data_IF_497165828338
#
_entry.id   IF_497165828338
#
_cell.length_a   1.000
_cell.length_b   1.000
_cell.length_c   1.000
_cell.angle_alpha   90.00
_cell.angle_beta   90.00
_cell.angle_gamma   90.00
#
_symmetry.space_group_name_H-M   'P 1'
#
loop_
_entity.id
_entity.type
_entity.pdbx_description
1 polymer ?
#
# COMPACT_ATOMS: atom_id res chain seq x y z
N UNK A 1 -18.74 11.30 -15.17
CA UNK A 1 -17.29 11.06 -14.65
C UNK A 1 -16.67 10.65 -13.47
N UNK A 2 -15.78 10.04 -13.15
CA UNK A 2 -15.05 10.19 -12.02
C UNK A 2 -14.28 10.28 -12.12
N UNK A 3 -13.82 10.93 -10.97
CA UNK A 3 -12.52 11.99 -10.47
C UNK A 3 -11.55 11.31 -9.19
N UNK A 4 -10.43 10.71 -9.09
CA UNK A 4 -9.72 9.97 -8.31
C UNK A 4 -8.75 11.22 -7.89
N UNK A 5 -9.12 11.30 -6.51
CA UNK A 5 -8.07 12.59 -5.32
C UNK A 5 -7.59 11.26 -5.27
N UNK A 6 -5.88 11.39 -4.87
CA UNK A 6 -5.00 10.76 -4.68
C UNK A 6 -4.63 10.78 -3.03
N UNK A 7 -4.51 9.76 -2.06
CA UNK A 7 -4.45 9.63 -0.84
C UNK A 7 -3.39 8.89 -0.18
N UNK A 8 -1.99 9.21 0.32
CA UNK A 8 -0.91 8.34 0.86
C UNK A 8 0.21 8.30 -0.23
N UNK A 9 0.40 7.35 -0.39
CA UNK A 9 1.72 6.78 -1.41
C UNK A 9 1.27 6.26 -2.46
N UNK A 10 2.18 5.46 -3.42
CA UNK A 10 1.64 4.89 -4.25
C UNK A 10 0.80 3.83 -4.29
N UNK A 11 1.42 2.64 -3.31
CA UNK A 11 0.73 1.55 -2.71
C UNK A 11 -0.95 1.85 -2.57
N UNK A 12 -1.42 2.68 -2.03
CA UNK A 12 -3.00 3.66 -2.02
C UNK A 12 -2.89 3.99 -3.48
N UNK A 13 -2.56 5.05 -3.68
CA UNK A 13 -2.68 5.20 -5.44
C UNK A 13 -2.92 3.96 -6.40
N UNK A 14 -2.34 2.84 -6.34
CA UNK A 14 -2.96 1.95 -7.45
C UNK A 14 -4.47 1.88 -6.69
N UNK A 15 -4.70 1.16 -5.60
CA UNK A 15 -5.93 0.91 -5.29
C UNK A 15 -6.86 1.96 -5.93
N UNK A 16 -6.77 3.18 -5.30
CA UNK A 16 -7.69 4.01 -5.58
C UNK A 16 -7.51 4.56 -7.02
N UNK A 17 -6.87 4.36 -7.91
CA UNK A 17 -6.89 4.09 -9.68
C UNK A 17 -7.39 3.19 -9.93
N UNK A 18 -7.52 1.65 -9.15
CA UNK A 18 -8.43 0.68 -9.95
C UNK A 18 -9.57 0.65 -9.39
N UNK A 19 -9.99 1.11 -8.17
CA UNK A 19 -10.80 1.31 -7.75
C UNK A 19 -12.20 2.67 -8.89
N UNK A 20 -10.83 3.73 -9.13
CA UNK A 20 -12.14 3.93 -9.74
C UNK A 20 -12.04 4.07 -11.03
N UNK A 21 -11.07 3.21 -11.87
CA UNK A 21 -11.09 2.61 -13.48
C UNK A 21 -12.39 1.40 -13.22
N UNK A 22 -12.40 0.70 -12.38
CA UNK A 22 -13.28 -0.42 -12.47
C UNK A 22 -14.91 0.32 -12.25
N UNK A 23 -14.93 1.01 -11.60
CA UNK A 23 -16.41 2.05 -11.31
C UNK A 23 -16.58 2.90 -13.15
N UNK A 24 -15.79 3.43 -13.89
CA UNK A 24 -15.67 3.84 -14.72
C UNK A 24 -16.25 2.92 -15.91
N UNK A 25 -15.31 1.75 -15.87
CA UNK A 25 -15.72 0.77 -17.09
C UNK A 25 -17.18 0.40 -16.81
N UNK A 26 -17.68 0.19 -15.38
CA UNK A 26 -18.83 -0.73 -15.16
C UNK A 26 -20.22 0.34 -15.07
N UNK A 27 -20.17 1.50 -14.71
CA UNK A 27 -21.31 2.40 -15.61
C UNK A 27 -20.94 3.56 -16.62
N UNK A 28 -19.82 2.90 -17.13
CA UNK A 28 -19.73 3.53 -18.30
C UNK A 28 -19.13 4.97 -18.82
N UNK A 29 -18.86 5.79 -17.50
CA UNK A 29 -18.42 7.11 -17.23
C UNK A 29 -17.05 6.79 -17.45
N UNK A 30 -16.44 8.83 -17.90
CA UNK A 30 -15.10 8.78 -18.32
C UNK A 30 -14.19 8.45 -17.17
N UNK A 31 -13.22 8.54 -17.08
CA UNK A 31 -12.32 8.41 -15.69
C UNK A 31 -11.19 9.82 -15.69
N UNK A 32 -11.32 10.47 -14.78
CA UNK A 32 -10.32 11.44 -14.53
C UNK A 32 -9.17 10.88 -13.37
N UNK A 33 -7.99 10.23 -13.67
CA UNK A 33 -6.95 10.07 -12.90
C UNK A 33 -5.88 10.30 -13.02
N UNK A 34 -4.90 11.15 -12.35
CA UNK A 34 -3.31 11.23 -12.76
C UNK A 34 -2.42 10.20 -13.03
N UNK A 35 -1.70 10.03 -14.07
CA UNK A 35 -0.98 8.44 -14.14
C UNK A 35 0.07 8.53 -13.03
N UNK A 36 -0.01 7.37 -12.70
CA UNK A 36 1.18 6.53 -11.62
C UNK A 36 2.61 6.11 -11.85
N UNK A 37 3.58 7.26 -11.65
CA UNK A 37 4.54 7.01 -11.91
C UNK A 37 5.13 5.33 -11.85
N UNK A 38 5.79 4.87 -12.58
CA UNK A 38 6.35 3.46 -12.90
C UNK A 38 4.96 2.43 -13.42
N UNK A 39 3.85 2.92 -13.40
CA UNK A 39 2.63 2.38 -14.81
C UNK A 39 2.39 2.90 -15.34
N UNK A 40 3.00 2.53 -16.59
CA UNK A 40 2.87 3.00 -18.46
C UNK A 40 1.30 2.97 -18.40
N UNK A 41 0.51 1.80 -18.04
CA UNK A 41 -1.10 1.63 -18.68
C UNK A 41 -1.98 2.42 -17.86
N UNK A 42 -1.51 3.56 -16.64
CA UNK A 42 -2.37 4.33 -15.97
C UNK A 42 -2.74 5.80 -16.32
N UNK A 43 -1.37 5.38 -18.21
CA UNK A 43 -1.55 6.85 -18.90
C UNK A 43 -2.78 6.84 -19.91
N UNK A 44 -3.40 5.42 -19.54
CA UNK A 44 -5.18 4.81 -20.67
C UNK A 44 -5.75 6.24 -20.26
N UNK A 45 -6.58 6.97 -21.46
CA UNK A 45 -7.49 7.13 -21.53
C UNK A 45 -8.94 6.62 -21.20
N UNK A 46 -9.82 6.57 -20.11
CA UNK A 46 -11.06 5.86 -20.36
C UNK A 46 -12.23 7.01 -20.57
N UNK A 47 -12.76 6.67 -21.59
CA UNK A 47 -13.69 7.52 -22.14
C UNK A 47 -14.92 7.30 -21.93
N UNK A 48 -16.20 7.77 -21.65
CA UNK A 48 -17.46 7.71 -21.24
C UNK A 48 -18.23 8.78 -20.52
N UNK A 49 -19.70 8.98 -20.00
CA UNK A 49 -20.33 9.87 -19.36
C UNK A 49 -19.52 10.72 -18.84
N UNK A 50 -19.97 11.94 -19.23
CA UNK A 50 -19.47 13.54 -17.79
C UNK A 50 -20.58 14.05 -17.28
N UNK A 51 -20.72 14.28 -16.25
CA UNK A 51 -21.98 14.59 -15.56
C UNK A 51 -21.30 15.87 -14.90
N UNK A 52 -20.79 17.09 -14.91
CA UNK A 52 -20.16 18.11 -14.59
C UNK A 52 -20.88 18.90 -14.00
N UNK A 53 -22.40 19.19 -14.37
CA UNK A 53 -23.63 19.88 -13.52
C UNK A 53 -24.42 19.04 -12.94
N UNK A 54 -23.99 17.54 -12.70
CA UNK A 54 -24.81 16.77 -12.10
C UNK A 54 -24.81 16.73 -10.34
N UNK A 55 -25.38 16.04 -9.44
CA UNK A 55 -25.42 15.28 -8.33
C UNK A 55 -23.60 15.53 -8.07
N UNK A 56 -23.17 15.58 -7.22
CA UNK A 56 -21.68 15.09 -6.62
C UNK A 56 -22.10 14.15 -5.44
N UNK A 57 -21.23 13.08 -5.66
CA UNK A 57 -21.30 11.69 -4.46
C UNK A 57 -19.60 11.67 -4.17
N UNK A 58 -19.18 11.75 -3.07
CA UNK A 58 -18.21 11.87 -2.39
C UNK A 58 -17.89 10.41 -2.20
N UNK A 59 -16.95 9.59 -2.33
CA UNK A 59 -16.65 8.11 -1.62
C UNK A 59 -15.45 8.47 -0.95
N UNK A 60 -15.30 7.87 0.29
CA UNK A 60 -14.11 7.87 1.18
C UNK A 60 -14.37 6.58 1.81
N UNK A 61 -13.17 6.73 2.52
CA UNK A 61 -12.84 5.34 3.22
C UNK A 61 -12.51 3.84 2.83
N UNK A 62 -12.51 2.88 3.03
CA UNK A 62 -12.20 2.00 2.50
C UNK A 62 -13.61 1.27 2.38
N UNK A 63 -14.54 1.61 2.67
CA UNK A 63 -16.03 0.89 2.25
C UNK A 63 -16.95 1.39 1.77
N UNK A 64 -17.57 0.69 0.37
CA UNK A 64 -18.43 0.94 -0.79
C UNK A 64 -19.47 0.02 -0.51
N UNK A 65 -20.82 0.60 -0.35
CA UNK A 65 -21.92 -0.49 -0.93
C UNK A 65 -21.78 -0.65 -2.37
N UNK A 66 -20.97 -1.11 -2.94
CA UNK A 66 -21.01 -1.14 -4.69
C UNK A 66 -22.30 -2.08 -4.87
N UNK A 67 -22.74 -2.65 -4.77
CA UNK A 67 -24.11 -3.26 -5.46
C UNK A 67 -25.23 -2.05 -5.50
N UNK A 68 -25.25 -1.37 -4.62
CA UNK A 68 -26.22 -0.07 -4.40
C UNK A 68 -25.85 1.57 -4.89
N UNK A 69 -24.50 1.36 -5.47
CA UNK A 69 -23.70 2.40 -5.92
C UNK A 69 -24.01 1.70 -7.84
N UNK A 70 -23.85 0.62 -7.97
CA UNK A 70 -23.80 0.26 -9.45
C UNK A 70 -25.40 0.14 -9.88
N UNK A 71 -26.34 -0.19 -9.30
CA UNK A 71 -27.97 -0.22 -9.44
C UNK A 71 -28.25 1.62 -9.41
N UNK A 72 -27.79 2.54 -8.73
CA UNK A 72 -27.78 3.87 -8.87
C UNK A 72 -28.04 4.69 -9.83
N UNK A 73 -28.90 4.52 -11.59
CA UNK A 73 -28.95 5.26 -12.62
C UNK A 73 -28.89 6.53 -12.74
N UNK A 74 -28.98 7.26 -11.81
CA UNK A 74 -28.79 8.88 -11.90
C UNK A 74 -27.34 9.32 -12.27
N UNK A 75 -27.45 10.09 -13.26
CA UNK A 75 -27.18 11.45 -13.52
C UNK A 75 -25.79 11.46 -12.93
N UNK A 76 -24.99 11.68 -12.10
CA UNK A 76 -23.59 12.32 -11.18
C UNK A 76 -22.27 11.67 -11.55
N UNK A 77 -21.69 13.35 -10.84
CA UNK A 77 -20.38 13.08 -10.59
C UNK A 77 -19.62 12.26 -9.05
N UNK A 78 -19.11 11.33 -9.86
CA UNK A 78 -18.57 10.66 -8.84
C UNK A 78 -16.95 11.08 -8.26
N UNK A 79 -16.81 11.30 -6.73
CA UNK A 79 -15.02 11.73 -6.41
C UNK A 79 -14.70 10.97 -5.36
N UNK A 80 -13.60 10.06 -5.97
CA UNK A 80 -13.13 9.24 -5.25
C UNK A 80 -11.48 9.96 -4.02
N UNK A 81 -12.31 9.50 -2.40
CA UNK A 81 -11.05 10.47 -1.47
C UNK A 81 -11.13 9.41 -0.83
N UNK A 82 -11.23 7.98 -0.67
CA UNK A 82 -10.66 7.06 0.09
C UNK A 82 -9.82 5.84 -0.51
N UNK A 83 -9.17 5.14 0.66
CA UNK A 83 -7.77 3.85 0.17
C UNK A 83 -9.19 2.85 -0.48
N UNK A 84 -10.16 2.21 -0.64
CA UNK A 84 -10.99 1.24 -0.72
C UNK A 84 -10.11 -0.13 -0.98
N UNK A 85 -9.36 -0.37 0.05
CA UNK A 85 -8.87 -1.30 0.49
C UNK A 85 -9.40 -3.01 0.44
N UNK A 86 -10.18 -2.97 -0.15
CA UNK A 86 -11.10 -4.50 -0.14
C UNK A 86 -11.32 -5.39 -1.17
N UNK A 87 -10.36 -6.79 -1.17
CA UNK A 87 -9.97 -7.74 -1.96
C UNK A 87 -11.56 -7.82 -2.80
N UNK A 88 -12.50 -8.06 -2.21
CA UNK A 88 -13.51 -8.30 -2.90
C UNK A 88 -14.07 -7.53 -4.34
N UNK A 89 -13.64 -6.18 -4.28
CA UNK A 89 -13.65 -4.95 -5.15
C UNK A 89 -12.86 -5.28 -6.55
N UNK A 90 -12.03 -6.10 -6.03
CA UNK A 90 -10.97 -6.36 -6.99
C UNK A 90 -10.95 -7.67 -7.50
N UNK A 91 -11.04 -9.26 -6.96
CA UNK A 91 -11.36 -9.88 -6.96
C UNK A 91 -11.44 -10.85 -8.27
N UNK A 92 -12.70 -10.36 -8.86
CA UNK A 92 -13.19 -10.71 -10.41
C UNK A 92 -12.66 -10.08 -11.63
N UNK A 93 -11.51 -9.42 -11.18
CA UNK A 93 -11.05 -8.08 -12.41
C UNK A 93 -9.31 -8.03 -12.30
N UNK A 94 -9.04 -9.29 -11.36
CA UNK A 94 -7.81 -9.41 -11.45
C UNK A 94 -7.04 -9.52 -12.34
N UNK A 95 -7.25 -10.23 -13.80
CA UNK A 95 -6.52 -10.00 -15.02
C UNK A 95 -6.57 -9.11 -15.87
N UNK A 96 -7.83 -8.15 -15.68
CA UNK A 96 -7.47 -7.22 -16.21
C UNK A 96 -6.24 -5.86 -15.26
N UNK A 97 -6.81 -6.13 -13.92
CA UNK A 97 -6.18 -4.93 -13.29
C UNK A 97 -4.72 -5.34 -13.28
N UNK A 98 -4.05 -6.74 -13.75
CA UNK A 98 -2.92 -7.21 -13.87
C UNK A 98 -2.41 -6.29 -15.71
N UNK A 99 -3.13 -6.79 -16.40
CA UNK A 99 -2.86 -5.82 -17.33
C UNK A 99 -2.74 -4.52 -17.27
N UNK A 100 -3.47 -3.99 -16.64
CA UNK A 100 -3.53 -2.13 -16.08
C UNK A 100 -2.41 -1.60 -15.74
N UNK A 101 -1.67 -2.53 -14.58
CA UNK A 101 -0.71 -1.94 -13.75
C UNK A 101 1.16 -2.86 -14.10
N UNK A 102 1.34 -3.41 -15.09
CA UNK A 102 2.12 -3.81 -15.74
C UNK A 102 3.29 -2.79 -15.10
N UNK A 103 4.13 -2.96 -14.09
CA UNK A 103 5.15 -1.80 -13.76
C UNK A 103 6.16 -1.89 -14.84
N UNK A 104 6.72 -0.87 -14.75
CA UNK A 104 7.84 -0.62 -15.73
C UNK A 104 9.26 -1.08 -15.05
N UNK A 105 9.68 -2.04 -15.28
CA UNK A 105 10.59 -3.11 -14.57
C UNK A 105 11.69 -3.02 -15.57
N UNK A 106 11.25 -2.52 -16.60
CA UNK A 106 13.18 -2.85 -17.55
C UNK A 106 14.38 -2.18 -16.90
N UNK A 107 15.62 -3.13 -17.25
CA UNK A 107 16.70 -2.63 -16.90
C UNK A 107 16.49 -2.14 -14.76
N UNK A 108 15.32 -2.39 -14.56
CA UNK A 108 15.31 -2.40 -12.87
C UNK A 108 15.97 -3.65 -11.91
N UNK A 109 16.47 -3.67 -10.82
CA UNK A 109 17.46 -5.07 -10.05
C UNK A 109 15.40 -5.66 -10.27
N UNK A 110 16.55 -7.29 -9.88
CA UNK A 110 15.17 -8.06 -10.41
C UNK A 110 16.10 -9.50 -9.32
N UNK A 111 15.44 -10.15 -9.06
CA UNK A 111 15.70 -11.51 -8.15
C UNK A 111 15.98 -12.59 -8.50
N UNK A 112 16.95 -13.39 -8.03
CA UNK A 112 17.52 -14.53 -8.52
C UNK A 112 16.18 -15.70 -8.43
N UNK A 113 16.36 -16.89 -8.69
CA UNK A 113 15.87 -17.52 -8.81
C UNK A 113 15.04 -18.06 -7.57
N UNK A 114 16.22 -18.53 -6.31
CA UNK A 114 16.09 -18.76 -4.96
C UNK A 114 15.98 -18.08 -4.26
N UNK A 115 15.94 -16.34 -4.53
CA UNK A 115 15.90 -15.62 -3.47
C UNK A 115 14.30 -15.64 -2.43
N UNK A 116 15.07 -14.91 -1.72
CA UNK A 116 13.33 -14.16 -0.56
C UNK A 116 13.41 -13.40 -0.48
N UNK A 117 12.42 -12.37 -1.10
CA UNK A 117 12.59 -11.13 -1.25
C UNK A 117 11.35 -10.61 0.24
N UNK A 118 12.06 -9.72 1.24
CA UNK A 118 10.80 -9.59 2.17
C UNK A 118 10.91 -8.26 2.30
N UNK A 119 9.44 -7.45 2.56
CA UNK A 119 9.49 -6.23 2.60
C UNK A 119 9.27 -6.23 4.19
N UNK A 120 10.19 -5.45 5.00
CA UNK A 120 10.49 -4.60 6.08
C UNK A 120 9.78 -3.35 6.19
N UNK A 121 8.70 -2.92 6.43
CA UNK A 121 8.05 -1.53 6.73
C UNK A 121 8.40 -1.27 8.33
N UNK A 122 8.97 -0.19 8.29
CA UNK A 122 9.16 0.29 9.45
C UNK A 122 8.93 2.19 9.89
N UNK A 123 9.17 3.41 8.93
CA UNK A 123 9.58 4.51 8.71
C UNK A 123 7.69 5.10 9.97
N UNK A 124 6.88 5.28 9.14
CA UNK A 124 5.83 5.86 9.22
C UNK A 124 5.44 4.94 10.34
N UNK A 125 5.90 3.59 10.01
CA UNK A 125 4.93 2.82 11.24
C UNK A 125 5.28 2.74 12.66
N UNK A 126 6.43 3.77 12.54
CA UNK A 126 7.11 4.23 14.33
C UNK A 126 6.14 4.87 15.06
N UNK A 127 5.71 5.96 14.25
CA UNK A 127 5.75 7.30 14.38
C UNK A 127 4.42 7.66 15.28
N UNK A 128 3.37 6.97 14.80
CA UNK A 128 2.32 7.81 15.78
C UNK A 128 1.17 6.73 16.21
N UNK A 129 0.62 5.84 15.21
CA UNK A 129 -0.40 4.85 15.60
C UNK A 129 0.31 3.60 15.66
N UNK A 130 1.54 3.30 15.32
CA UNK A 130 2.38 2.29 14.95
C UNK A 130 1.90 0.89 14.64
N UNK A 131 2.23 0.14 13.57
CA UNK A 131 1.42 -0.89 13.13
C UNK A 131 2.81 -2.08 12.58
N UNK A 132 4.02 -1.72 12.76
CA UNK A 132 5.20 -2.76 12.35
C UNK A 132 4.94 -3.97 12.72
N UNK A 133 5.76 -4.75 12.09
CA UNK A 133 4.99 -6.39 12.00
C UNK A 133 6.06 -6.78 13.51
N UNK A 134 5.84 -7.75 14.72
CA UNK A 134 6.62 -8.59 15.13
C UNK A 134 7.91 -9.48 14.48
N UNK A 135 8.88 -9.25 14.70
CA UNK A 135 9.86 -9.78 14.64
C UNK A 135 9.75 -11.54 14.19
N UNK A 136 8.81 -12.19 15.05
CA UNK A 136 8.23 -13.50 14.75
C UNK A 136 7.47 -13.94 13.85
N UNK A 137 7.04 -12.80 13.31
CA UNK A 137 6.51 -13.13 11.94
C UNK A 137 7.18 -13.71 10.68
N UNK A 138 8.42 -12.92 10.40
CA UNK A 138 9.56 -12.91 10.00
C UNK A 138 10.57 -13.85 10.01
N UNK A 139 10.95 -14.62 11.92
CA UNK A 139 11.24 -16.08 11.78
C UNK A 139 10.64 -16.43 11.41
N UNK A 140 9.20 -16.62 11.92
CA UNK A 140 8.39 -17.50 11.03
C UNK A 140 8.30 -17.78 9.12
N UNK A 141 8.72 -17.13 8.56
CA UNK A 141 8.78 -16.85 7.12
C UNK A 141 10.02 -17.80 6.88
N UNK A 142 11.17 -16.84 7.58
CA UNK A 142 12.29 -17.25 7.40
C UNK A 142 12.92 -18.87 8.23
N UNK A 143 11.94 -19.27 9.21
CA UNK A 143 12.39 -20.93 8.71
C UNK A 143 11.11 -22.09 8.48
N UNK A 144 10.23 -21.30 7.53
CA UNK A 144 9.52 -22.10 6.71
C UNK A 144 10.12 -22.39 5.08
N UNK A 145 10.60 -21.20 4.79
CA UNK A 145 10.81 -20.83 3.45
C UNK A 145 12.14 -21.29 2.75
N UNK A 146 12.64 -21.93 2.06
CA UNK A 146 13.38 -22.37 1.64
C UNK A 146 14.39 -21.39 0.25
N UNK A 147 15.48 -20.73 1.04
CA UNK A 147 15.87 -19.83 -0.46
C UNK A 147 17.38 -19.96 -0.01
N UNK A 148 18.23 -19.76 -1.03
CA UNK A 148 19.96 -19.27 -0.83
C UNK A 148 20.20 -18.34 -0.63
N UNK A 149 19.34 -17.24 -0.73
CA UNK A 149 19.21 -15.37 -0.15
C UNK A 149 18.25 -14.53 -0.05
N UNK A 150 18.75 -14.10 1.23
CA UNK A 150 17.64 -12.70 1.90
C UNK A 150 18.26 -12.02 1.16
N UNK A 151 16.58 -11.17 0.67
CA UNK A 151 16.70 -9.49 0.28
C UNK A 151 15.46 -9.02 0.53
N UNK A 152 15.98 -7.90 1.84
CA UNK A 152 15.11 -6.73 2.28
C UNK A 152 15.03 -5.80 1.98
N UNK A 153 13.72 -5.80 1.09
CA UNK A 153 13.23 -3.90 1.15
C UNK A 153 12.58 -3.52 2.22
N UNK A 154 13.53 -2.07 2.17
CA UNK A 154 12.25 -1.66 3.47
C UNK A 154 12.52 0.20 3.34
N UNK A 155 12.01 0.93 3.98
CA UNK A 155 11.97 1.94 4.00
C UNK A 155 12.87 2.78 5.22
N UNK A 156 13.55 1.82 5.89
CA UNK A 156 14.48 2.51 7.15
C UNK A 156 15.54 1.38 7.33
N UNK A 157 16.24 1.82 5.83
CA UNK A 157 17.73 0.61 6.27
C UNK A 157 18.74 0.75 6.68
N UNK A 158 18.64 1.84 7.46
CA UNK A 158 19.49 1.99 8.92
C UNK A 158 18.83 1.64 10.29
N UNK A 159 17.74 1.27 10.06
CA UNK A 159 16.57 0.96 11.40
C UNK A 159 17.15 -0.51 12.37
N UNK A 160 17.58 0.13 13.87
CA UNK A 160 18.28 -0.99 14.41
C UNK A 160 17.30 -2.50 14.32
N UNK A 161 16.21 -2.55 14.63
CA UNK A 161 15.17 -3.43 14.03
C UNK A 161 16.18 -4.60 13.41
N UNK A 162 16.95 -4.41 12.54
CA UNK A 162 17.19 -4.88 10.88
C UNK A 162 18.73 -5.64 11.67
N UNK A 163 18.83 -5.32 12.99
CA UNK A 163 20.32 -6.18 13.34
C UNK A 163 19.33 -7.66 13.61
N UNK A 164 18.14 -8.13 14.33
CA UNK A 164 17.40 -9.35 14.20
C UNK A 164 17.97 -10.29 12.86
N UNK A 165 18.21 -9.70 11.73
CA UNK A 165 18.03 -10.19 10.90
C UNK A 165 19.88 -11.11 10.13
N UNK A 166 20.51 -10.22 10.95
CA UNK A 166 22.22 -10.50 11.03
C UNK A 166 22.13 -11.68 10.57
N UNK A 167 21.89 -13.17 11.62
CA UNK A 167 21.92 -13.99 11.75
C UNK A 167 21.57 -14.93 10.16
N UNK A 168 20.90 -14.60 9.45
CA UNK A 168 20.61 -14.88 7.96
C UNK A 168 21.08 -14.54 6.93
N UNK A 169 22.48 -13.69 7.14
CA UNK A 169 22.74 -12.81 6.28
C UNK A 169 21.90 -11.87 5.33
N UNK A 170 21.35 -11.08 5.56
CA UNK A 170 20.44 -10.36 4.36
C UNK A 170 21.08 -9.28 3.85
N UNK A 171 20.72 -9.17 2.30
CA UNK A 171 21.20 -8.01 1.39
C UNK A 171 20.59 -7.15 1.33
N UNK A 172 20.68 -5.62 2.18
CA UNK A 172 19.77 -4.74 2.60
C UNK A 172 20.78 -3.83 1.46
N UNK A 173 20.03 -3.07 0.75
CA UNK A 173 20.59 -1.61 0.23
C UNK A 173 19.36 -1.10 0.13
N UNK A 174 19.78 0.80 0.06
CA UNK A 174 19.13 1.70 -0.61
C UNK A 174 18.87 1.74 -1.56
N UNK A 175 17.40 1.77 -2.02
CA UNK A 175 16.94 2.00 -3.60
C UNK A 175 15.60 2.81 -3.28
N UNK A 176 15.65 3.09 -4.72
CA UNK A 176 14.21 4.00 -5.21
C UNK A 176 12.90 2.94 -4.94
N UNK A 177 11.98 3.93 -5.20
CA UNK A 177 10.36 3.01 -5.24
C UNK A 177 10.08 2.23 -5.95
N UNK A 178 10.69 2.23 -6.72
CA UNK A 178 10.26 1.53 -8.26
C UNK A 178 10.91 0.55 -8.49
N UNK A 179 12.91 0.38 -7.89
CA UNK A 179 13.42 -0.74 -7.58
C UNK A 179 13.44 -1.54 -7.17
N UNK A 180 12.91 -1.31 -5.82
CA UNK A 180 12.02 -2.15 -4.76
C UNK A 180 10.99 -2.68 -5.10
N UNK A 181 10.16 -2.36 -5.99
CA UNK A 181 8.76 -2.62 -6.15
C UNK A 181 9.14 -3.58 -7.50
N UNK A 182 10.14 -3.22 -8.44
CA UNK A 182 10.45 -4.13 -9.47
C UNK A 182 11.13 -5.28 -9.20
N UNK A 183 12.60 -4.99 -8.02
CA UNK A 183 12.85 -6.46 -7.15
C UNK A 183 11.69 -7.48 -6.27
N UNK A 184 10.54 -6.96 -5.61
CA UNK A 184 9.77 -7.51 -5.33
C UNK A 184 8.81 -8.40 -6.34
N UNK A 185 8.32 -7.75 -7.25
CA UNK A 185 7.55 -8.25 -8.29
C UNK A 185 7.97 -9.32 -9.28
N UNK A 186 9.03 -9.35 -9.32
CA UNK A 186 10.40 -10.46 -9.70
C UNK A 186 10.68 -11.68 -9.37
N UNK A 187 10.48 -11.26 -7.80
CA UNK A 187 10.39 -12.56 -7.09
C UNK A 187 10.21 -13.64 -7.14
N UNK A 188 10.40 -15.12 -6.93
CA UNK A 188 9.77 -16.44 -6.89
C UNK A 188 9.11 -16.54 -5.26
N UNK A 189 9.90 -16.15 -4.86
CA UNK A 189 9.31 -16.02 -3.53
C UNK A 189 9.00 -14.89 -2.53
N UNK A 190 7.81 -14.57 -2.01
CA UNK A 190 7.96 -12.63 -1.51
C UNK A 190 7.24 -13.33 0.22
N UNK A 191 8.00 -12.32 0.52
CA UNK A 191 6.97 -11.98 2.51
C UNK A 191 6.92 -10.56 2.33
N UNK A 192 5.57 -9.84 2.72
CA UNK A 192 5.23 -8.94 2.33
C UNK A 192 5.23 -8.42 3.64
N UNK A 193 5.02 -7.14 4.09
CA UNK A 193 4.45 -6.56 5.60
C UNK A 193 3.14 -6.56 5.38
N UNK A 194 2.33 -5.27 6.57
CA UNK A 194 1.24 -4.96 6.54
C UNK A 194 1.25 -3.53 5.22
N UNK A 195 1.08 -3.49 4.16
CA UNK A 195 1.58 -2.41 3.17
C UNK A 195 0.79 -2.38 1.64
N UNK A 196 0.22 -1.69 1.29
CA UNK A 196 -0.35 -1.80 -0.03
C UNK A 196 0.68 -1.95 -0.58
N UNK A 197 2.06 -1.41 -1.17
CA UNK A 197 3.38 -1.38 -1.65
C UNK A 197 3.60 -2.57 -1.79
N UNK A 198 3.53 -3.85 -0.61
CA UNK A 198 4.49 -4.90 -0.68
C UNK A 198 2.88 -5.96 -1.47
N UNK A 199 2.11 -5.27 -0.91
CA UNK A 199 0.33 -6.04 -1.08
C UNK A 199 0.86 -6.11 -2.91
N UNK A 200 0.94 -4.75 -3.43
CA UNK A 200 0.73 -4.42 -5.19
C UNK A 200 1.78 -5.58 -5.58
N UNK A 201 3.18 -5.17 -5.32
CA UNK A 201 4.34 -5.79 -5.92
C UNK A 201 4.05 -7.53 -6.23
N UNK A 202 3.49 -7.78 -4.98
CA UNK A 202 3.62 -9.04 -4.93
C UNK A 202 2.05 -10.03 -5.42
N UNK A 203 0.73 -9.06 -5.61
CA UNK A 203 -0.13 -9.33 -5.99
C UNK A 203 -0.39 -9.66 -7.64
N UNK A 204 0.59 -8.85 -8.21
CA UNK A 204 0.59 -8.21 -9.49
C UNK A 204 2.10 -8.77 -10.28
N UNK A 205 2.96 -10.02 -8.96
CA UNK A 205 3.96 -10.49 -10.00
C UNK A 205 3.73 -11.98 -10.35
N UNK A 206 4.85 -12.86 -10.60
CA UNK A 206 4.02 -14.47 -10.99
C UNK A 206 4.74 -15.39 -9.96
N UNK A 207 5.02 -14.63 -8.47
CA UNK A 207 5.19 -15.21 -7.19
C UNK A 207 4.79 -16.21 -7.52
N UNK A 208 5.68 -17.56 -6.97
CA UNK A 208 5.23 -19.06 -6.39
C UNK A 208 4.29 -19.08 -5.10
N UNK A 209 5.15 -18.44 -4.05
CA UNK A 209 4.90 -18.28 -2.83
C UNK A 209 4.71 -16.79 -2.26
N UNK A 210 3.48 -16.51 -1.92
CA UNK A 210 3.53 -15.05 -1.14
C UNK A 210 3.32 -15.11 0.44
N UNK A 211 4.19 -14.98 1.66
CA UNK A 211 4.29 -14.85 2.78
C UNK A 211 3.33 -13.52 3.55
N UNK A 212 1.72 -13.66 3.27
CA UNK A 212 1.21 -12.76 4.04
C UNK A 212 0.85 -12.64 5.61
N UNK A 213 0.63 -11.56 6.12
CA UNK A 213 0.70 -11.60 7.64
C UNK A 213 -0.96 -11.30 7.82
N UNK A 214 -0.69 -12.85 9.01
CA UNK A 214 -2.42 -12.08 9.59
C UNK A 214 -2.02 -11.50 10.87
N UNK A 215 -2.04 -10.10 11.41
CA UNK A 215 -1.43 -9.26 12.26
C UNK A 215 -2.80 -9.48 13.46
N UNK A 216 -2.11 -9.48 14.97
CA UNK A 216 -3.14 -8.70 15.74
C UNK A 216 -3.55 -7.52 15.73
N UNK A 217 -2.77 -6.28 15.46
CA UNK A 217 -2.53 -4.92 14.89
C UNK A 217 -2.04 -4.35 13.45
N UNK A 218 -2.91 -3.43 13.10
CA UNK A 218 -2.56 -2.92 11.57
C UNK A 218 -3.52 -2.89 10.78
N UNK A 219 -3.36 -2.75 9.85
CA UNK A 219 -4.31 -2.37 8.20
C UNK A 219 -4.77 -3.91 7.94
N UNK A 220 -3.91 -5.32 8.23
CA UNK A 220 -4.30 -6.36 8.09
C UNK A 220 -4.83 -7.35 9.62
N UNK A 221 -4.85 -6.60 10.38
CA UNK A 221 -5.93 -6.97 11.57
C UNK A 221 -7.05 -6.91 11.66
N UNK A 222 -7.69 -7.78 12.56
CA UNK A 222 -9.33 -8.02 12.86
C UNK A 222 -9.99 -6.00 13.58
N UNK A 223 -8.60 -5.56 13.86
CA UNK A 223 -8.80 -4.25 14.42
C UNK A 223 -9.36 -2.85 13.24
N UNK A 224 -9.02 -3.58 11.96
CA UNK A 224 -9.40 -2.99 10.84
C UNK A 224 -10.37 -3.53 10.05
N UNK A 225 -11.48 -4.10 10.09
CA UNK A 225 -12.63 -4.87 9.54
C UNK A 225 -13.02 -3.77 8.25
N UNK A 226 -12.82 -2.80 8.27
CA UNK A 226 -12.89 -2.00 7.15
C UNK A 226 -11.76 -2.33 5.87
N UNK A 227 -10.71 -2.62 6.16
CA UNK A 227 -9.54 -3.47 5.17
C UNK A 227 -9.83 -4.66 5.41
N UNK A 228 -9.72 -5.55 4.15
CA UNK A 228 -9.32 -6.56 3.51
C UNK A 228 -8.67 -7.06 2.55
N UNK A 229 -7.72 -7.44 2.64
CA UNK A 229 -6.64 -7.46 1.86
C UNK A 229 -5.92 -9.18 1.27
N UNK A 230 -7.10 -9.97 2.17
CA UNK A 230 -6.51 -11.39 2.42
C UNK A 230 -6.75 -11.72 0.10
N UNK A 231 -6.09 -12.10 -0.18
CA UNK A 231 -5.83 -12.83 -1.51
C UNK A 231 -6.78 -14.60 -1.56
N UNK A 232 -7.57 -14.90 -2.45
CA UNK A 232 -8.18 -16.01 -2.79
C UNK A 232 -7.29 -17.02 -3.36
N UNK A 233 -5.60 -17.02 -3.54
CA UNK A 233 -4.94 -17.51 -4.43
C UNK A 233 -4.05 -18.65 -3.93
N UNK A 234 -4.17 -20.05 -4.14
CA UNK A 234 -3.14 -21.18 -3.87
C UNK A 234 -1.54 -20.81 -3.60
N UNK A 235 -1.18 -19.79 -4.25
CA UNK A 235 0.25 -19.03 -3.55
C UNK A 235 0.43 -18.12 -2.61
N UNK A 236 -0.94 -18.16 -2.07
CA UNK A 236 -0.67 -17.17 -0.48
C UNK A 236 -0.30 -18.04 0.37
N UNK A 237 0.26 -17.60 1.57
CA UNK A 237 0.40 -18.95 2.44
C UNK A 237 1.16 -17.45 4.18
N UNK A 238 -0.33 -18.00 4.70
CA UNK A 238 -0.67 -16.84 5.75
C UNK A 238 -0.38 -17.28 6.84
N UNK A 239 0.78 -16.24 7.82
CA UNK A 239 1.15 -16.24 8.41
C UNK A 239 0.96 -15.62 10.19
N UNK A 240 0.09 -16.59 10.55
CA UNK A 240 -0.56 -15.97 12.09
C UNK A 240 0.46 -15.45 12.71
N UNK A 241 0.21 -14.44 12.79
CA UNK A 241 1.09 -13.42 13.90
C UNK A 241 0.49 -13.70 15.52
N UNK A 242 1.29 -14.48 16.64
CA UNK A 242 0.45 -14.66 17.41
C UNK A 242 0.93 -14.02 18.95
N UNK A 243 1.66 -12.25 18.38
CA UNK A 243 2.28 -11.62 19.16
C UNK A 243 2.10 -10.04 18.60
N UNK A 244 2.07 -8.75 19.61
CA UNK A 244 1.91 -7.97 19.33
C UNK A 244 3.04 -7.63 19.54
N UNK A 245 3.22 -5.89 18.07
CA UNK A 245 4.57 -5.18 18.32
C UNK A 245 4.75 -4.80 19.56
N UNK A 246 5.84 -5.09 20.22
CA UNK A 246 6.50 -3.97 21.51
C UNK A 246 7.19 -3.06 21.10
N UNK A 247 7.09 -2.17 21.12
CA UNK A 247 7.81 -0.75 21.00
C UNK A 247 9.23 -0.81 21.77
N UNK A 248 10.69 -0.37 21.81
CA UNK A 248 11.70 -0.71 22.71
C UNK A 248 11.00 1.07 23.38
N UNK A 249 12.68 1.22 24.10
CA UNK A 249 11.87 2.36 25.35
C UNK A 249 12.48 3.39 24.51
N UNK A 250 13.12 3.18 23.17
CA UNK A 250 13.97 4.75 22.21
C UNK A 250 12.70 4.74 20.93
N UNK A 251 12.31 3.73 20.47
CA UNK A 251 11.00 4.19 19.79
C UNK A 251 10.05 4.72 20.31
N UNK A 252 9.37 4.47 21.57
CA UNK A 252 8.51 4.87 22.48
C UNK A 252 9.23 6.78 22.74
N UNK A 253 10.35 6.39 22.65
CA UNK A 253 10.96 8.61 23.04
C UNK A 253 10.71 8.93 22.13
N UNK A 254 11.07 8.67 20.83
CA UNK A 254 10.96 8.83 19.42
C UNK A 254 9.39 9.51 18.66
N UNK A 255 8.49 8.41 19.63
CA UNK A 255 6.65 8.60 19.30
C UNK A 255 6.63 10.05 20.26
N UNK A 256 6.97 9.94 21.63
CA UNK A 256 6.58 11.23 22.13
C UNK A 256 7.23 12.49 22.11
N UNK A 257 8.82 12.38 21.81
CA UNK A 257 9.23 13.96 20.79
C UNK A 257 8.16 14.18 19.54
N UNK A 258 8.41 13.26 18.65
CA UNK A 258 7.24 13.33 17.59
C UNK A 258 5.92 14.41 17.68
N UNK A 259 5.18 13.53 18.66
CA UNK A 259 4.19 13.91 19.51
C UNK A 259 3.56 15.40 19.76
N UNK A 260 5.08 15.92 20.96
CA UNK A 260 5.16 17.17 21.38
C UNK A 260 5.56 17.83 19.96
N UNK A 261 6.88 17.23 19.35
CA UNK A 261 7.09 18.39 18.25
C UNK A 261 5.87 18.83 17.20
N UNK A 262 4.90 17.94 16.72
CA UNK A 262 3.37 17.99 16.49
C UNK A 262 2.48 18.98 17.42
N UNK A 263 2.48 18.87 18.69
CA UNK A 263 1.98 19.60 19.32
C UNK A 263 2.01 21.26 19.42
N UNK A 264 3.64 21.37 19.61
CA UNK A 264 3.93 22.70 19.19
C UNK A 264 3.83 23.50 18.01
N UNK A 265 4.42 22.56 16.82
CA UNK A 265 4.33 23.03 15.37
C UNK A 265 2.63 23.66 15.20
N UNK A 266 1.68 23.01 15.94
CA UNK A 266 0.14 23.31 16.05
C UNK A 266 -0.21 24.31 16.78
N UNK A 267 0.36 24.39 17.88
CA UNK A 267 0.11 25.40 18.51
C UNK A 267 0.78 26.44 17.98
N UNK A 268 1.57 26.77 17.56
CA UNK A 268 2.98 28.08 16.84
C UNK A 268 2.20 28.51 15.61
N UNK A 269 1.28 27.09 15.05
CA UNK A 269 0.46 27.63 13.73
C UNK A 269 -0.83 28.63 14.37
N UNK A 270 -1.35 28.46 15.28
CA UNK A 270 -2.23 29.13 16.16
C UNK A 270 -1.98 30.95 15.58
N UNK A 271 -0.39 30.97 16.25
CA UNK A 271 0.26 32.18 15.90
C UNK A 271 0.04 32.88 14.54
N UNK A 272 0.61 32.16 13.36
CA UNK A 272 0.94 32.24 12.15
C UNK A 272 -0.64 33.36 11.52
N UNK A 273 0.11 34.71 10.76
CA UNK A 273 -1.21 35.18 10.18
C UNK A 273 -1.96 34.81 9.03
N UNK A 274 -2.77 34.17 8.76
CA UNK A 274 -3.32 33.48 7.54
C UNK A 274 -2.78 33.90 6.35
N UNK A 275 -2.32 34.52 5.91
CA UNK A 275 -1.24 35.05 4.72
C UNK A 275 0.10 34.46 4.91
N UNK A 276 0.48 33.83 5.92
CA UNK A 276 1.93 33.37 5.28
C UNK A 276 1.11 31.47 5.64
N UNK A 277 0.14 30.99 6.35
CA UNK A 277 -0.33 30.15 6.36
C UNK A 277 -0.22 29.20 4.79
N UNK A 278 -1.01 30.02 3.86
CA UNK A 278 -1.26 29.68 2.89
C UNK A 278 0.66 29.33 1.76
N UNK A 279 1.60 29.85 1.94
CA UNK A 279 2.58 29.32 1.16
C UNK A 279 3.59 28.15 2.19
N UNK A 280 3.19 27.80 3.28
CA UNK A 280 3.63 26.94 4.02
C UNK A 280 3.37 25.18 3.28
N UNK A 281 2.00 25.46 2.74
CA UNK A 281 1.60 24.42 2.85
C UNK A 281 1.71 23.74 1.31
N UNK A 282 2.26 24.59 -0.10
CA UNK A 282 2.72 23.91 -1.03
C UNK A 282 4.36 23.54 -1.34
N UNK A 283 5.21 22.92 -0.17
CA UNK A 283 6.47 22.26 -0.26
C UNK A 283 6.28 21.44 0.67
#
# INVERSE_FOLDING_TARGET
>A
MIEVHYLGKIGNFLFQYCFGRLLAEQLGYALRAEPLPGFPGTQQRIDGQSYPDGDTLVLSGNVVDLPALLADTRPRHIILKGAFQRYEYYRPHRDAIRTWLQPACTGMPAASANDLVMQVRRDDYLRAVGYPLPFSYYEQVLTQAQYDRLVICTDGPTDPFLRRFRRFNPVIERRGVMEDFCLMHSARQIAISQSSFSWWAAFLSHAETIYFPRSLTGPFSPERPDIDLEVDEPRYVYVQCTEWYRFSTRERMQQFKKHILFRVKHFLMIFVPGAVRHRLRKR
#
